data_IF_333971111277
#
_entry.id   IF_333971111277
#
_cell.length_a   1.000
_cell.length_b   1.000
_cell.length_c   1.000
_cell.angle_alpha   90.00
_cell.angle_beta   90.00
_cell.angle_gamma   90.00
#
_symmetry.space_group_name_H-M   'P 1'
#
loop_
_entity.id
_entity.type
_entity.pdbx_description
1 polymer ?
#
# COMPACT_ATOMS: atom_id res chain seq x y z
N UNK A 1 -13.79 -7.69 18.70
CA UNK A 1 -13.91 -8.18 17.16
C UNK A 1 -13.94 -6.77 16.79
N UNK A 2 -13.55 -6.36 15.56
CA UNK A 2 -13.62 -5.09 15.19
C UNK A 2 -14.49 -4.99 13.60
N UNK A 3 -15.29 -4.42 13.39
CA UNK A 3 -16.04 -3.93 12.27
C UNK A 3 -15.03 -3.32 11.06
N UNK A 4 -14.50 -3.85 9.92
CA UNK A 4 -13.42 -3.21 9.63
C UNK A 4 -14.15 -3.24 7.67
N UNK A 5 -14.39 -1.96 7.19
CA UNK A 5 -14.46 -1.78 5.77
C UNK A 5 -13.19 -1.27 4.92
N UNK A 6 -12.86 -1.99 4.05
CA UNK A 6 -11.50 -1.87 3.30
C UNK A 6 -12.35 -1.21 2.05
N UNK A 7 -11.92 -0.13 1.88
CA UNK A 7 -12.17 1.13 0.68
C UNK A 7 -11.22 1.02 -0.17
N UNK A 8 -11.25 0.37 -1.38
CA UNK A 8 -10.19 0.50 -2.94
C UNK A 8 -10.90 1.11 -3.84
N UNK A 9 -10.18 1.78 -4.04
CA UNK A 9 -10.11 2.86 -5.46
C UNK A 9 -10.36 2.05 -6.80
N UNK A 10 -9.74 1.13 -6.96
CA UNK A 10 -9.62 0.15 -7.89
C UNK A 10 -10.92 -1.11 -8.17
N UNK A 11 -11.01 -1.74 -9.51
CA UNK A 11 -11.61 -2.74 -8.92
C UNK A 11 -11.53 -4.05 -8.44
N UNK A 12 -10.51 -4.45 -7.96
CA UNK A 12 -10.06 -5.45 -7.41
C UNK A 12 -8.50 -5.61 -6.22
N UNK A 13 -8.97 -6.17 -5.05
CA UNK A 13 -8.10 -5.97 -3.91
C UNK A 13 -6.65 -7.02 -4.56
N UNK A 14 -5.44 -6.50 -3.82
CA UNK A 14 -4.28 -7.01 -4.29
C UNK A 14 -4.08 -7.45 -5.55
N UNK A 15 -4.18 -6.33 -6.58
CA UNK A 15 -4.01 -5.75 -8.28
C UNK A 15 -2.47 -6.70 -7.93
N UNK A 16 -1.89 -6.25 -7.85
CA UNK A 16 0.00 -6.35 -8.02
C UNK A 16 0.22 -7.92 -7.55
N UNK A 17 -0.61 -8.77 -7.14
CA UNK A 17 -0.64 -10.42 -6.03
C UNK A 17 -0.72 -11.30 -7.65
N UNK A 18 -0.19 -12.38 -7.16
CA UNK A 18 -0.30 -13.27 -8.63
C UNK A 18 -1.15 -14.29 -8.04
N UNK A 19 -2.12 -14.95 -8.94
CA UNK A 19 -3.43 -15.86 -8.61
C UNK A 19 -3.71 -16.47 -7.85
N UNK A 20 -3.00 -17.54 -7.51
CA UNK A 20 -2.88 -18.36 -6.08
C UNK A 20 -3.06 -17.32 -4.82
N UNK A 21 -2.07 -16.02 -4.87
CA UNK A 21 -1.79 -15.30 -3.79
C UNK A 21 -3.70 -14.70 -3.47
N UNK A 22 -3.91 -14.04 -4.28
CA UNK A 22 -5.40 -13.48 -4.70
C UNK A 22 -6.67 -15.21 -3.99
N UNK A 23 -6.14 -16.17 -4.77
CA UNK A 23 -7.79 -17.02 -4.22
C UNK A 23 -7.51 -17.05 -2.68
N UNK A 24 -6.26 -17.49 -2.17
CA UNK A 24 -5.54 -17.69 -0.92
C UNK A 24 -6.42 -16.66 0.36
N UNK A 25 -6.40 -14.99 -0.58
CA UNK A 25 -6.69 -14.26 0.54
C UNK A 25 -8.00 -13.60 0.50
N UNK A 26 -8.95 -14.09 -0.68
CA UNK A 26 -10.33 -14.40 -1.23
C UNK A 26 -10.89 -15.38 0.30
N UNK A 27 -10.33 -16.40 0.02
CA UNK A 27 -11.06 -17.57 1.17
C UNK A 27 -11.02 -16.95 2.37
N UNK A 28 -9.53 -16.34 3.22
CA UNK A 28 -9.34 -16.34 4.00
C UNK A 28 -10.43 -14.81 4.42
N UNK A 29 -10.56 -14.21 3.80
CA UNK A 29 -11.47 -12.87 3.86
C UNK A 29 -12.93 -13.42 3.75
N UNK A 30 -13.48 -13.82 3.31
CA UNK A 30 -15.07 -14.63 3.09
C UNK A 30 -14.93 -15.14 4.20
N UNK A 31 -14.11 -15.63 5.53
CA UNK A 31 -14.61 -16.45 6.84
C UNK A 31 -14.23 -14.91 8.05
N UNK A 32 -13.80 -14.09 7.48
CA UNK A 32 -14.32 -13.20 8.24
C UNK A 32 -15.19 -12.05 7.81
N UNK A 33 -16.57 -12.30 9.21
CA UNK A 33 -17.72 -11.81 8.83
C UNK A 33 -17.94 -10.73 9.08
N UNK A 34 -17.06 -9.84 9.91
CA UNK A 34 -16.87 -8.51 10.04
C UNK A 34 -16.22 -7.60 9.34
N UNK A 35 -15.96 -8.09 7.94
CA UNK A 35 -14.99 -7.71 7.06
C UNK A 35 -15.76 -7.15 5.83
N UNK A 36 -15.63 -6.06 5.59
CA UNK A 36 -15.97 -5.38 4.43
C UNK A 36 -15.38 -4.88 3.24
N UNK A 37 -15.64 -5.11 1.73
CA UNK A 37 -15.01 -4.55 0.68
C UNK A 37 -16.05 -3.63 -0.20
N UNK A 38 -15.24 -2.29 -0.16
CA UNK A 38 -15.81 -1.27 -1.45
C UNK A 38 -14.74 -0.93 -2.69
N UNK A 39 -15.11 -1.86 -3.25
CA UNK A 39 -14.03 -1.75 -4.57
C UNK A 39 -14.76 -0.28 -5.81
N UNK A 40 -13.94 0.09 -6.13
CA UNK A 40 -14.28 1.55 -7.25
C UNK A 40 -14.58 2.23 -6.34
N UNK A 41 -14.17 2.74 -5.20
CA UNK A 41 -14.14 4.08 -4.23
C UNK A 41 -13.12 4.26 -3.69
N UNK A 42 -13.22 5.62 -3.45
CA UNK A 42 -12.26 6.51 -3.31
C UNK A 42 -12.54 7.17 -1.97
N UNK A 43 -12.36 7.14 -0.93
CA UNK A 43 -12.08 8.22 0.29
C UNK A 43 -11.89 9.78 -0.37
N UNK A 44 -12.93 10.42 0.37
CA UNK A 44 -12.95 11.86 -0.57
C UNK A 44 -12.58 12.45 1.11
N UNK A 45 -12.78 12.32 2.17
CA UNK A 45 -12.20 13.26 3.36
C UNK A 45 -12.20 12.24 4.65
N UNK A 46 -11.49 12.57 5.35
CA UNK A 46 -11.43 11.90 6.59
C UNK A 46 -12.08 12.79 7.35
N UNK A 47 -13.11 12.83 8.22
CA UNK A 47 -13.44 13.47 9.13
C UNK A 47 -13.79 12.80 10.56
N UNK A 48 -14.06 13.56 11.84
CA UNK A 48 -13.67 12.91 13.18
C UNK A 48 -15.34 12.19 12.86
N UNK A 49 -15.29 10.67 13.55
CA UNK A 49 -15.67 9.83 13.21
C UNK A 49 -16.22 9.75 12.46
N UNK A 50 -15.76 9.65 11.18
CA UNK A 50 -16.39 8.82 10.04
C UNK A 50 -14.95 9.18 8.35
N UNK A 51 -15.51 8.76 7.65
CA UNK A 51 -14.87 9.13 6.39
C UNK A 51 -15.99 9.09 5.31
N UNK A 52 -15.99 10.35 4.23
CA UNK A 52 -16.57 10.44 3.44
C UNK A 52 -16.02 9.64 2.02
N UNK A 53 -17.19 9.15 1.10
CA UNK A 53 -16.45 8.27 0.20
C UNK A 53 -17.00 8.40 -1.06
N UNK A 54 -16.99 8.26 -2.16
CA UNK A 54 -17.45 8.48 -3.46
C UNK A 54 -17.09 7.38 -3.99
N UNK A 55 -17.88 6.55 -5.05
CA UNK A 55 -18.11 6.15 -6.82
C UNK A 55 -16.85 6.67 -7.32
N UNK A 56 -15.61 5.60 -8.09
CA UNK A 56 -14.95 6.26 -8.72
C UNK A 56 -15.21 7.56 -10.00
N UNK A 57 -16.67 6.93 -10.76
CA UNK A 57 -17.52 7.99 -11.09
C UNK A 57 -18.45 9.12 -10.95
N UNK A 58 -17.77 9.21 -9.58
CA UNK A 58 -18.65 10.34 -9.28
C UNK A 58 -20.30 10.11 -8.94
N UNK A 59 -21.15 9.10 -8.97
CA UNK A 59 -22.21 8.88 -9.26
C UNK A 59 -22.64 8.56 -7.44
N UNK A 60 -22.04 7.85 -6.97
CA UNK A 60 -22.50 7.88 -5.47
C UNK A 60 -21.69 8.30 -4.34
N UNK A 61 -22.36 8.58 -3.54
CA UNK A 61 -21.52 9.05 -2.16
C UNK A 61 -22.06 8.91 -0.95
N UNK A 62 -21.52 8.94 0.16
CA UNK A 62 -22.00 7.82 1.75
C UNK A 62 -20.58 8.12 2.60
N UNK A 63 -21.52 8.47 3.61
CA UNK A 63 -20.44 8.72 5.00
C UNK A 63 -20.55 7.28 5.77
N UNK A 64 -18.98 7.03 6.33
CA UNK A 64 -18.69 5.69 6.99
C UNK A 64 -18.44 6.02 8.35
N UNK A 65 -19.45 5.54 9.24
CA UNK A 65 -18.79 6.26 10.84
C UNK A 65 -17.60 5.37 11.03
N UNK A 66 -16.35 5.98 11.65
CA UNK A 66 -15.52 4.56 11.91
C UNK A 66 -14.63 5.25 13.35
N UNK A 67 -14.00 4.39 13.95
CA UNK A 67 -13.17 5.26 15.27
C UNK A 67 -12.00 5.05 14.55
N UNK A 68 -11.21 5.08 13.76
CA UNK A 68 -10.14 4.82 13.03
C UNK A 68 -10.01 4.39 11.43
N UNK A 69 -8.84 5.05 10.73
CA UNK A 69 -8.61 4.63 9.57
C UNK A 69 -7.12 5.14 9.74
N UNK A 70 -6.92 3.49 8.44
CA UNK A 70 -5.60 2.83 8.16
C UNK A 70 -5.35 3.62 7.11
N UNK A 71 -4.73 4.15 6.21
CA UNK A 71 -4.29 4.90 5.44
C UNK A 71 -3.32 4.01 4.93
N UNK A 72 -3.44 3.03 3.88
CA UNK A 72 -2.47 1.82 3.07
C UNK A 72 -2.57 2.33 1.61
N UNK A 73 -2.23 3.83 1.44
CA UNK A 73 -2.15 3.94 -0.75
C UNK A 73 -0.68 3.66 -1.01
N UNK A 74 0.24 3.37 -0.60
CA UNK A 74 1.49 2.91 -0.82
C UNK A 74 2.63 3.68 -0.08
N UNK A 75 3.43 4.11 -0.51
CA UNK A 75 4.67 4.14 0.68
C UNK A 75 5.74 5.08 -0.36
N UNK A 76 6.56 5.71 0.18
CA UNK A 76 7.48 7.08 -0.55
C UNK A 76 8.99 6.52 -0.24
N UNK A 77 9.59 6.39 -0.96
CA UNK A 77 11.59 6.48 -0.95
C UNK A 77 11.75 7.26 0.62
N UNK A 78 11.95 6.63 1.56
CA UNK A 78 12.54 7.61 2.49
C UNK A 78 14.75 7.45 2.14
N UNK A 79 14.91 9.13 1.18
CA UNK A 79 16.42 9.06 0.50
C UNK A 79 17.32 9.82 2.27
N UNK A 80 16.66 10.87 2.50
CA UNK A 80 17.46 11.90 3.76
C UNK A 80 18.55 11.27 4.05
N UNK A 81 18.31 10.43 5.29
CA UNK A 81 19.52 9.13 5.70
C UNK A 81 20.55 8.75 4.80
N UNK A 82 20.14 8.48 3.69
CA UNK A 82 20.81 7.65 2.96
C UNK A 82 21.45 8.53 2.19
N UNK A 83 21.49 9.81 1.96
CA UNK A 83 21.50 11.04 1.39
C UNK A 83 23.05 11.89 2.38
N UNK A 84 22.79 11.76 3.55
CA UNK A 84 23.73 11.70 4.49
C UNK A 84 25.56 11.50 4.18
N UNK A 85 25.42 10.08 4.06
CA UNK A 85 26.62 8.94 3.59
C UNK A 85 27.48 9.28 2.69
N UNK A 86 26.66 10.31 1.28
CA UNK A 86 27.72 11.10 0.24
C UNK A 86 28.68 12.01 0.71
N UNK A 87 29.87 11.48 0.34
CA UNK A 87 31.19 12.58 0.20
C UNK A 87 31.66 11.63 1.65
N UNK A 88 31.45 10.59 2.12
CA UNK A 88 31.93 9.72 3.25
C UNK A 88 33.25 9.14 3.00
N UNK A 89 32.70 8.14 1.66
CA UNK A 89 33.31 7.21 1.30
C UNK A 89 33.75 7.49 -0.10
N UNK A 90 34.13 6.96 -0.93
CA UNK A 90 34.92 7.12 -2.63
C UNK A 90 33.64 6.84 -3.38
N UNK A 91 32.84 5.60 -2.71
CA UNK A 91 31.44 5.49 -3.38
C UNK A 91 30.22 4.65 -2.26
N UNK A 92 29.66 5.98 -2.72
CA UNK A 92 27.96 5.24 -1.87
C UNK A 92 26.90 4.94 -2.96
N UNK A 93 26.00 4.02 -2.58
CA UNK A 93 25.22 3.52 -3.51
C UNK A 93 23.65 3.80 -2.47
N UNK A 94 22.85 4.46 -3.12
CA UNK A 94 21.18 3.61 -2.47
C UNK A 94 20.98 2.22 -3.18
N UNK A 95 20.75 1.78 -2.31
CA UNK A 95 19.41 0.14 -2.68
C UNK A 95 17.72 0.15 -2.46
N UNK A 96 17.75 -0.76 -2.96
CA UNK A 96 15.99 -1.03 -2.68
C UNK A 96 15.15 0.40 -2.57
N UNK A 97 14.38 0.62 -1.11
CA UNK A 97 13.00 0.95 -1.02
C UNK A 97 13.60 2.60 -0.43
N UNK A 98 14.30 2.66 -0.24
CA UNK A 98 15.64 4.10 -0.24
C UNK A 98 15.22 4.75 -1.22
N UNK A 99 16.06 4.17 -2.23
CA UNK A 99 16.20 4.41 -3.65
C UNK A 99 14.83 4.81 -4.01
N UNK A 100 13.91 3.46 -5.02
CA UNK A 100 12.86 3.18 -5.39
C UNK A 100 11.80 2.05 -4.81
N UNK A 101 10.99 2.48 -4.32
CA UNK A 101 10.01 1.63 -3.49
C UNK A 101 9.30 0.36 -4.41
N UNK A 102 9.42 -0.61 -4.35
CA UNK A 102 8.98 -1.86 -4.97
C UNK A 102 8.60 -2.93 -4.24
N UNK A 103 8.29 -4.46 -4.78
CA UNK A 103 8.39 -5.10 -3.63
C UNK A 103 10.03 -5.79 -3.23
N UNK A 104 9.57 -6.77 -2.23
CA UNK A 104 10.99 -7.43 -1.59
C UNK A 104 11.81 -8.41 -2.90
N UNK A 105 11.34 -8.59 -4.01
CA UNK A 105 12.21 -9.08 -4.75
C UNK A 105 13.14 -7.94 -5.29
N UNK A 106 12.66 -7.34 -5.77
CA UNK A 106 13.35 -5.62 -6.34
C UNK A 106 14.24 -5.40 -5.30
N UNK A 107 14.05 -5.02 -3.99
CA UNK A 107 14.88 -4.86 -3.17
C UNK A 107 16.19 -5.94 -3.04
N UNK A 108 15.70 -7.37 -3.01
CA UNK A 108 16.92 -7.97 -3.21
C UNK A 108 17.76 -7.78 -4.03
N UNK A 109 17.19 -7.69 -4.93
CA UNK A 109 17.79 -7.58 -6.80
C UNK A 109 18.83 -6.50 -6.65
N UNK A 110 18.64 -5.87 -6.72
CA UNK A 110 18.82 -4.24 -6.22
C UNK A 110 20.51 -4.35 -5.02
N UNK A 111 20.07 -5.27 -4.19
CA UNK A 111 21.28 -5.08 -3.65
C UNK A 111 22.01 -6.18 -3.83
N UNK A 112 21.34 -7.34 -4.66
CA UNK A 112 22.48 -8.30 -5.65
C UNK A 112 23.62 -7.47 -6.83
N UNK A 113 22.83 -7.04 -8.00
CA UNK A 113 23.42 -6.22 -8.44
C UNK A 113 24.48 -5.04 -7.81
N UNK A 114 23.65 -4.46 -7.34
CA UNK A 114 25.26 -3.39 -6.91
C UNK A 114 26.59 -4.53 -6.32
N UNK A 115 25.99 -4.93 -5.51
CA UNK A 115 27.14 -5.63 -5.27
C UNK A 115 28.44 -6.73 -6.01
N UNK A 116 27.35 -7.15 -6.89
CA UNK A 116 28.40 -7.87 -7.97
C UNK A 116 28.37 -6.96 -8.97
N UNK A 117 28.83 -5.76 -9.60
CA UNK A 117 29.79 -5.39 -9.96
C UNK A 117 30.58 -4.35 -9.44
N UNK A 118 30.45 -4.21 -8.37
CA UNK A 118 31.56 -3.44 -7.36
C UNK A 118 33.08 -4.02 -7.98
#
# INVERSE_FOLDING_TARGET
NKDVTVVEFTGELAAQGNMLYKIALRQKMEKAQTLHVMLNTSCMEILDGSVEVSSVDGTSKSSLPCDTVIISTGVRANRAVAEEFYGIAPQTFMIGDCNTPAKIMEATFDGYNIAANL
#
